data_IF_408316373912
#
_entry.id   IF_408316373912
#
_cell.length_a   1.000
_cell.length_b   1.000
_cell.length_c   1.000
_cell.angle_alpha   90.00
_cell.angle_beta   90.00
_cell.angle_gamma   90.00
#
_symmetry.space_group_name_H-M   'P 1'
#
loop_
_entity.id
_entity.type
_entity.pdbx_description
1 polymer ?
#
# COMPACT_ATOMS: atom_id res chain seq x y z
N UNK A 1 -19.38 -6.04 1.48
CA UNK A 1 -20.01 -5.33 0.40
C UNK A 1 -20.77 -6.41 -0.28
N UNK A 2 -21.54 -6.49 -0.86
CA UNK A 2 -22.23 -7.00 -2.19
C UNK A 2 -21.22 -6.54 -3.31
N UNK A 3 -21.55 -7.62 -4.21
CA UNK A 3 -20.51 -7.43 -5.36
C UNK A 3 -20.86 -5.99 -6.52
N UNK A 4 -21.90 -5.57 -6.21
CA UNK A 4 -22.63 -4.18 -6.77
C UNK A 4 -21.54 -2.98 -6.55
N UNK A 5 -21.74 -3.06 -4.98
CA UNK A 5 -20.60 -1.99 -4.21
C UNK A 5 -19.34 -2.24 -4.37
N UNK A 6 -18.78 -3.63 -4.49
CA UNK A 6 -17.41 -3.73 -4.79
C UNK A 6 -17.07 -3.35 -6.31
N UNK A 7 -17.62 -3.40 -6.89
CA UNK A 7 -17.76 -3.18 -8.65
C UNK A 7 -17.42 -1.42 -8.82
N UNK A 8 -18.75 -0.26 -8.26
CA UNK A 8 -18.18 0.89 -7.92
C UNK A 8 -17.20 1.12 -7.02
N UNK A 9 -17.11 0.77 -6.32
CA UNK A 9 -15.80 1.02 -5.27
C UNK A 9 -14.54 0.53 -5.86
N UNK A 10 -14.21 -0.70 -7.05
CA UNK A 10 -13.14 -0.34 -7.64
C UNK A 10 -13.07 0.60 -8.78
N UNK A 11 -14.53 0.76 -9.69
CA UNK A 11 -14.56 2.02 -10.39
C UNK A 11 -13.57 3.05 -10.04
N UNK A 12 -14.31 3.50 -8.92
CA UNK A 12 -13.60 5.16 -8.09
C UNK A 12 -11.65 4.55 -8.12
N UNK A 13 -11.35 3.36 -7.79
CA UNK A 13 -9.98 3.33 -7.10
C UNK A 13 -9.42 3.54 -8.67
N UNK A 14 -9.71 2.82 -9.55
CA UNK A 14 -9.31 2.91 -10.78
C UNK A 14 -9.01 4.21 -11.99
N UNK A 15 -10.29 4.98 -11.37
CA UNK A 15 -10.27 5.68 -12.18
C UNK A 15 -10.54 7.43 -11.62
N UNK A 16 -10.67 7.60 -10.37
CA UNK A 16 -10.85 8.48 -9.08
C UNK A 16 -9.83 9.38 -9.67
N UNK A 17 -8.33 9.37 -9.68
CA UNK A 17 -7.34 10.01 -9.97
C UNK A 17 -7.63 10.64 -11.10
N UNK A 18 -8.20 9.98 -12.30
CA UNK A 18 -8.29 10.87 -14.00
C UNK A 18 -9.28 12.12 -13.19
N UNK A 19 -10.70 12.01 -12.65
CA UNK A 19 -10.89 13.30 -12.19
C UNK A 19 -10.71 13.47 -11.15
N UNK A 20 -9.24 13.58 -10.52
CA UNK A 20 -8.94 14.32 -9.45
C UNK A 20 -9.18 13.74 -7.77
N UNK A 21 -10.14 12.99 -8.04
CA UNK A 21 -9.90 12.33 -6.67
C UNK A 21 -8.93 11.07 -6.18
N UNK A 22 -8.47 11.44 -5.24
CA UNK A 22 -6.73 10.68 -4.45
C UNK A 22 -7.83 9.45 -3.60
N UNK A 23 -7.64 8.20 -3.65
CA UNK A 23 -7.72 7.20 -3.07
C UNK A 23 -6.85 6.83 -1.95
N UNK A 24 -7.07 6.75 -0.70
CA UNK A 24 -6.34 5.78 0.21
C UNK A 24 -6.85 4.63 0.90
N UNK A 25 -6.03 3.57 0.74
CA UNK A 25 -6.76 2.56 1.25
C UNK A 25 -5.69 1.99 2.39
N UNK A 26 -5.94 2.07 3.51
CA UNK A 26 -5.72 1.42 4.72
C UNK A 26 -5.74 0.25 4.62
N UNK A 27 -4.50 -1.10 5.55
CA UNK A 27 -5.37 -2.09 5.03
C UNK A 27 -3.49 -2.68 5.93
N UNK A 28 -3.79 -4.08 6.39
CA UNK A 28 -2.61 -5.22 6.47
C UNK A 28 -2.20 -5.84 5.86
N UNK A 29 -1.23 -6.59 5.67
CA UNK A 29 -0.13 -6.90 4.99
C UNK A 29 -1.39 -8.49 4.27
N UNK A 30 -2.93 -8.99 5.60
CA UNK A 30 -3.01 -9.90 4.51
C UNK A 30 -4.26 -9.34 3.58
N UNK A 31 -4.23 -8.02 2.95
CA UNK A 31 -4.74 -7.68 1.70
C UNK A 31 -4.41 -8.71 0.34
N UNK A 32 -3.11 -9.42 0.70
CA UNK A 32 -2.74 -10.58 -0.34
C UNK A 32 -3.59 -11.37 -0.87
N UNK A 33 -4.88 -11.87 0.42
CA UNK A 33 -5.41 -13.15 0.85
C UNK A 33 -6.68 -12.69 0.07
N UNK A 34 -7.20 -10.93 -0.24
CA UNK A 34 -8.22 -10.92 -0.25
C UNK A 34 -7.92 -11.15 -1.75
N UNK A 35 -9.94 -11.39 -2.22
CA UNK A 35 -10.19 -12.05 -4.07
C UNK A 35 -11.07 -10.62 -4.49
N UNK A 36 -11.35 -10.17 -3.78
CA UNK A 36 -12.61 -9.21 -4.55
C UNK A 36 -12.32 -7.85 -5.31
N UNK A 37 -12.36 -7.15 -6.21
CA UNK A 37 -11.88 -6.73 -6.92
C UNK A 37 -11.10 -5.39 -6.53
N UNK A 38 -11.68 -4.56 -5.37
CA UNK A 38 -11.31 -3.50 -5.15
C UNK A 38 -9.95 -3.61 -4.06
N UNK A 39 -10.51 -4.96 -3.07
CA UNK A 39 -8.50 -5.04 -2.86
C UNK A 39 -7.91 -5.60 -3.77
N UNK A 40 -7.79 -6.03 -5.07
CA UNK A 40 -6.73 -6.46 -5.95
C UNK A 40 -6.29 -5.02 -6.45
N UNK A 41 -6.96 -4.48 -7.03
CA UNK A 41 -7.07 -2.30 -7.42
C UNK A 41 -5.92 -2.31 -6.25
N UNK A 42 -6.66 -2.18 -4.90
CA UNK A 42 -5.88 -1.68 -3.85
C UNK A 42 -4.44 -1.87 -4.00
N UNK A 43 -3.96 -3.20 -3.96
CA UNK A 43 -3.00 -3.63 -3.66
C UNK A 43 -2.16 -3.52 -5.41
N UNK A 44 -2.40 -2.90 -6.34
CA UNK A 44 -1.71 -2.33 -7.43
C UNK A 44 -1.33 -1.09 -7.14
N UNK A 45 -1.60 -0.14 -5.57
CA UNK A 45 -1.13 1.05 -5.83
C UNK A 45 0.62 0.97 -6.14
N UNK A 46 0.78 1.85 -6.81
CA UNK A 46 2.18 2.04 -6.76
C UNK A 46 2.91 3.45 -5.88
N UNK A 47 1.82 4.09 -5.05
CA UNK A 47 2.64 4.77 -4.08
C UNK A 47 1.74 3.87 -2.35
N UNK A 48 2.51 3.72 -1.72
CA UNK A 48 2.36 3.84 -0.19
C UNK A 48 3.41 3.91 1.02
N UNK A 49 2.86 4.04 2.10
CA UNK A 49 3.45 4.06 3.33
C UNK A 49 3.33 2.89 4.07
N UNK A 50 4.09 1.86 4.83
CA UNK A 50 4.11 0.92 5.17
C UNK A 50 5.18 1.40 6.68
N UNK A 51 4.05 0.88 7.65
CA UNK A 51 4.75 1.00 9.04
C UNK A 51 5.11 -0.20 10.01
N UNK A 52 5.72 -1.10 8.94
CA UNK A 52 6.26 -2.21 9.18
C UNK A 52 7.52 -2.28 8.72
N UNK A 53 8.21 -3.65 8.94
CA UNK A 53 9.59 -4.24 8.20
C UNK A 53 8.99 -4.31 6.89
N UNK A 54 9.69 -4.04 5.90
CA UNK A 54 9.48 -4.61 4.83
C UNK A 54 9.65 -6.76 4.78
N UNK A 55 10.73 -6.73 5.36
CA UNK A 55 10.82 -8.57 5.61
C UNK A 55 9.51 -9.27 6.44
N UNK A 56 8.49 -8.01 6.93
CA UNK A 56 7.39 -8.67 7.99
C UNK A 56 6.07 -8.94 7.03
N UNK A 57 5.89 -7.92 5.70
CA UNK A 57 5.46 -8.13 4.68
C UNK A 57 5.48 -8.68 3.41
N UNK A 58 4.71 -9.15 2.51
CA UNK A 58 4.72 -9.70 1.46
C UNK A 58 4.11 -9.27 0.01
N UNK A 59 3.30 -8.19 0.77
CA UNK A 59 2.97 -7.15 -0.41
C UNK A 59 3.20 -6.24 -1.64
N UNK A 60 4.66 -6.05 -1.12
CA UNK A 60 5.74 -5.37 -2.12
C UNK A 60 6.83 -6.83 -2.21
N UNK A 61 6.43 -7.51 -3.14
CA UNK A 61 8.03 -8.91 -3.16
C UNK A 61 9.21 -8.69 -4.31
N UNK A 62 8.41 -7.69 -5.46
CA UNK A 62 9.62 -7.26 -6.11
C UNK A 62 9.73 -5.57 -5.81
N UNK A 63 10.51 -5.24 -4.69
CA UNK A 63 11.15 -4.06 -5.05
C UNK A 63 12.86 -4.16 -5.25
N UNK A 64 13.15 -2.83 -5.87
CA UNK A 64 14.57 -2.82 -6.58
C UNK A 64 15.45 -2.34 -5.42
N UNK A 65 15.17 -1.84 -4.87
CA UNK A 65 16.60 -1.48 -3.14
C UNK A 65 15.81 -2.34 -2.15
N UNK A 66 15.42 -3.64 -2.21
CA UNK A 66 15.01 -4.34 -0.49
C UNK A 66 16.02 -4.27 0.39
N UNK A 67 16.11 -3.65 1.69
CA UNK A 67 17.11 -3.60 2.71
C UNK A 67 17.46 -4.75 3.03
N UNK A 68 18.76 -5.59 3.07
CA UNK A 68 19.42 -6.53 3.16
C UNK A 68 19.58 -6.78 4.39
N UNK A 69 19.77 -5.59 5.19
CA UNK A 69 19.98 -5.57 7.18
C UNK A 69 18.96 -4.82 8.00
N UNK A 70 17.45 -5.39 7.98
CA UNK A 70 16.86 -4.47 8.69
C UNK A 70 16.66 -4.73 9.51
N UNK A 71 16.93 -3.40 10.70
CA UNK A 71 16.32 -3.07 12.47
C UNK A 71 15.26 -3.52 12.17
N UNK A 72 14.69 -3.21 13.53
CA UNK A 72 13.23 -2.80 14.32
C UNK A 72 13.38 -1.05 13.56
N UNK A 73 11.96 -0.72 13.14
CA UNK A 73 11.82 0.24 12.76
C UNK A 73 11.41 1.14 14.30
N UNK A 74 12.36 2.72 14.24
CA UNK A 74 12.22 3.29 15.18
C UNK A 74 10.54 3.85 15.79
N UNK A 75 10.33 4.64 16.71
CA UNK A 75 9.05 5.36 16.57
C UNK A 75 9.03 6.43 15.28
N UNK A 76 7.15 5.99 14.77
CA UNK A 76 7.24 6.84 13.40
C UNK A 76 8.15 7.01 12.40
N UNK A 77 9.29 6.27 12.26
CA UNK A 77 9.97 5.55 11.27
C UNK A 77 8.94 4.61 10.02
N UNK A 78 8.73 4.85 9.22
CA UNK A 78 7.91 4.22 8.22
C UNK A 78 9.03 3.97 6.78
N UNK A 79 8.27 3.35 5.71
CA UNK A 79 9.12 2.79 4.46
C UNK A 79 7.68 3.83 4.02
N UNK A 80 8.26 4.95 3.13
CA UNK A 80 7.60 5.37 1.61
C UNK A 80 7.76 4.52 0.32
N UNK A 81 6.99 3.90 -0.36
CA UNK A 81 6.95 2.89 -1.42
C UNK A 81 6.75 3.63 -2.86
N UNK A 82 7.76 4.02 -3.66
CA UNK A 82 7.20 4.83 -4.80
C UNK A 82 7.77 4.22 -6.04
N UNK A 83 6.95 3.59 -6.88
CA UNK A 83 7.11 2.80 -8.00
C UNK A 83 8.64 1.73 -7.86
N UNK A 84 7.99 0.63 -6.92
CA UNK A 84 9.18 -0.33 -6.25
C UNK A 84 10.60 0.32 -5.83
N UNK A 85 10.40 1.70 -5.55
CA UNK A 85 11.68 1.73 -4.81
C UNK A 85 11.02 2.32 -3.09
N UNK A 86 12.01 1.69 -2.21
CA UNK A 86 12.07 1.85 -0.95
C UNK A 86 12.62 3.14 -0.25
N UNK A 87 11.81 4.08 0.63
CA UNK A 87 12.64 5.44 0.37
C UNK A 87 12.09 5.14 2.09
N UNK A 88 13.18 4.88 3.40
CA UNK A 88 12.86 5.28 5.08
C UNK A 88 13.13 6.53 5.11
N UNK A 89 11.70 7.12 5.49
CA UNK A 89 11.04 8.07 6.14
C UNK A 89 10.76 8.53 7.71
N UNK A 90 10.93 9.14 8.22
CA UNK A 90 10.67 9.88 9.34
C UNK A 90 8.97 10.67 9.90
N UNK A 91 7.68 10.12 9.56
CA UNK A 91 6.43 10.52 9.71
C UNK A 91 6.01 11.60 10.88
N UNK A 92 5.62 12.89 10.88
CA UNK A 92 5.79 13.79 11.51
C UNK A 92 4.30 13.85 12.20
N UNK A 93 3.60 13.18 13.55
CA UNK A 93 2.88 12.95 14.15
C UNK A 93 2.67 14.34 15.04
N UNK A 94 1.25 15.33 14.45
CA UNK A 94 1.23 16.52 15.46
C UNK A 94 -0.35 16.51 16.46
#
# INVERSE_FOLDING_TARGET
LDSVAQERLAFVLEKGLRAGYASIAMTSPNIIRSIDVASKIARGFKQSLVAMRISEQTVFSSLNNRPIREGVLDLQTHYYILDNTVYKIKVLMK
#
